data_IF_846019743797
#
_entry.id   IF_846019743797
#
_cell.length_a   1.000
_cell.length_b   1.000
_cell.length_c   1.000
_cell.angle_alpha   90.00
_cell.angle_beta   90.00
_cell.angle_gamma   90.00
#
_symmetry.space_group_name_H-M   'P 1'
#
loop_
_entity.id
_entity.type
_entity.pdbx_description
1 polymer ?
#
# COMPACT_ATOMS: atom_id res chain seq x y z
N UNK A 1 -70.63 24.99 2.97
CA UNK A 1 -69.73 23.40 2.56
C UNK A 1 -69.19 24.07 0.91
N UNK A 2 -68.41 24.12 0.83
CA UNK A 2 -67.25 24.15 -0.83
C UNK A 2 -65.85 25.08 -0.55
N UNK A 3 -65.28 25.31 0.69
CA UNK A 3 -63.84 25.30 0.48
C UNK A 3 -63.26 24.74 1.45
N UNK A 4 -62.77 23.74 2.27
CA UNK A 4 -62.04 22.94 2.90
C UNK A 4 -61.47 21.91 2.70
N UNK A 5 -61.56 21.17 1.31
CA UNK A 5 -61.14 20.18 0.69
C UNK A 5 -60.16 20.51 0.03
N UNK A 6 -59.20 21.85 -0.41
CA UNK A 6 -58.04 21.80 -1.61
C UNK A 6 -56.60 22.09 -1.00
N UNK A 7 -56.69 21.96 0.88
CA UNK A 7 -55.73 22.03 1.49
C UNK A 7 -54.75 21.00 2.01
N UNK A 8 -55.50 19.85 1.59
CA UNK A 8 -54.89 18.75 2.26
C UNK A 8 -53.82 17.86 0.93
N UNK A 9 -54.11 17.97 -0.20
CA UNK A 9 -53.33 17.65 -1.39
C UNK A 9 -52.34 18.72 -1.71
N UNK A 10 -51.69 19.40 -1.25
CA UNK A 10 -50.82 20.75 -1.13
C UNK A 10 -49.78 20.50 -0.56
N UNK A 11 -49.47 18.80 0.19
CA UNK A 11 -48.22 18.73 1.07
C UNK A 11 -47.51 17.42 0.65
N UNK A 12 -47.77 16.61 -0.20
CA UNK A 12 -47.33 15.83 -0.16
C UNK A 12 -46.52 15.87 -1.79
N UNK A 13 -45.77 16.14 -2.08
CA UNK A 13 -44.84 16.36 -3.51
C UNK A 13 -43.76 17.22 -3.36
N UNK A 14 -43.13 17.63 -2.26
CA UNK A 14 -42.02 18.39 -2.01
C UNK A 14 -41.24 18.04 -0.77
N UNK A 15 -40.83 16.55 -1.13
CA UNK A 15 -39.75 16.20 -0.01
C UNK A 15 -39.36 14.70 -0.84
N UNK A 16 -39.03 14.98 -1.87
CA UNK A 16 -38.45 13.79 -2.70
C UNK A 16 -36.73 14.96 -3.69
N UNK A 17 -36.00 15.05 -3.16
CA UNK A 17 -34.86 15.73 -3.52
C UNK A 17 -33.67 15.62 -2.47
N UNK A 18 -33.31 14.98 -1.74
CA UNK A 18 -32.43 14.67 -1.25
C UNK A 18 -31.44 12.99 -1.06
N UNK A 19 -30.44 13.57 -2.14
CA UNK A 19 -29.29 12.09 -1.49
C UNK A 19 -29.71 10.71 -1.61
N UNK A 20 -29.07 10.46 -2.83
CA UNK A 20 -28.27 9.19 -2.65
C UNK A 20 -26.95 9.35 -3.52
N UNK A 21 -25.71 10.09 -3.10
CA UNK A 21 -24.88 10.17 -3.89
C UNK A 21 -24.20 8.99 -4.64
N UNK A 22 -23.89 9.01 -6.04
CA UNK A 22 -23.45 8.32 -6.61
C UNK A 22 -22.07 7.72 -5.73
N UNK A 23 -21.87 6.57 -4.86
CA UNK A 23 -20.84 5.80 -4.78
C UNK A 23 -20.26 5.25 -5.35
N UNK A 24 -19.36 5.69 -6.35
CA UNK A 24 -18.71 4.43 -7.46
C UNK A 24 -17.61 3.35 -6.50
N UNK A 25 -18.76 2.49 -6.55
CA UNK A 25 -18.35 0.84 -6.00
C UNK A 25 -17.25 1.09 -7.61
N UNK A 26 -16.39 0.77 -6.75
CA UNK A 26 -15.34 0.10 -7.49
C UNK A 26 -15.62 -1.21 -7.40
N UNK A 27 -15.76 -1.75 -8.79
CA UNK A 27 -16.16 -2.86 -8.88
C UNK A 27 -14.67 -3.38 -8.98
N UNK A 28 -14.27 -4.89 -7.71
CA UNK A 28 -12.84 -5.01 -7.50
C UNK A 28 -13.50 -6.28 -8.46
N UNK A 29 -13.23 -6.61 -9.67
CA UNK A 29 -13.06 -7.49 -10.20
C UNK A 29 -12.27 -8.72 -9.51
N UNK A 30 -13.23 -9.61 -9.05
CA UNK A 30 -12.68 -10.52 -8.54
C UNK A 30 -12.23 -11.79 -9.84
N UNK A 31 -10.87 -11.96 -9.33
CA UNK A 31 -10.09 -12.49 -9.80
C UNK A 31 -10.44 -14.21 -9.84
N UNK A 32 -10.34 -14.83 -10.69
CA UNK A 32 -11.09 -16.12 -11.00
C UNK A 32 -10.65 -17.07 -9.75
N UNK A 33 -12.25 -17.80 -9.51
CA UNK A 33 -12.06 -18.75 -8.31
C UNK A 33 -11.67 -19.83 -8.76
N UNK A 34 -9.90 -20.24 -8.22
CA UNK A 34 -9.68 -21.49 -8.36
C UNK A 34 -9.76 -22.50 -6.98
N UNK A 35 -10.65 -22.18 -6.26
CA UNK A 35 -10.81 -22.80 -5.06
C UNK A 35 -9.80 -22.66 -3.88
N UNK A 36 -8.78 -22.19 -4.03
CA UNK A 36 -7.93 -21.56 -3.24
C UNK A 36 -7.73 -20.05 -2.55
N UNK A 37 -7.58 -19.98 -1.52
CA UNK A 37 -7.73 -19.03 -0.41
C UNK A 37 -6.51 -18.08 -1.47
N UNK A 38 -7.10 -16.84 -1.89
CA UNK A 38 -6.22 -15.84 -2.46
C UNK A 38 -5.23 -15.54 -1.87
N UNK A 39 -3.92 -15.60 -2.11
CA UNK A 39 -2.73 -14.93 -0.96
C UNK A 39 -3.05 -13.74 -0.76
N UNK A 40 -2.66 -13.43 0.69
CA UNK A 40 -2.92 -12.19 1.09
C UNK A 40 -1.64 -11.27 0.73
N UNK A 41 -1.19 -10.75 -0.64
CA UNK A 41 -0.51 -10.30 -1.26
C UNK A 41 -0.86 -8.51 -1.92
N UNK A 42 0.27 -7.69 -2.30
CA UNK A 42 -0.24 -6.62 -3.04
C UNK A 42 -0.79 -6.86 -4.65
N UNK A 43 -1.86 -6.07 -5.39
CA UNK A 43 -1.99 -5.78 -6.22
C UNK A 43 -0.38 -5.88 -7.21
N UNK A 44 -0.55 -6.43 -8.83
CA UNK A 44 0.76 -6.30 -10.01
C UNK A 44 0.91 -4.98 -10.45
N UNK A 45 -0.31 -4.24 -10.10
CA UNK A 45 -1.01 -2.86 -10.91
C UNK A 45 -1.02 -2.15 -9.55
N UNK A 46 -0.27 -0.72 -9.90
CA UNK A 46 -0.56 -0.10 -8.92
C UNK A 46 -0.15 1.22 -8.98
N UNK A 47 -0.97 2.48 -8.30
CA UNK A 47 -1.49 3.80 -8.67
C UNK A 47 -0.30 4.72 -7.65
N UNK A 48 0.15 5.44 -7.91
CA UNK A 48 1.14 6.23 -6.96
C UNK A 48 0.51 7.18 -7.21
N UNK A 49 0.38 7.91 -5.96
CA UNK A 49 0.43 9.64 -6.28
C UNK A 49 1.10 10.61 -5.90
N UNK A 50 1.36 12.24 -6.87
CA UNK A 50 2.31 12.83 -6.18
C UNK A 50 2.23 13.26 -5.10
N UNK A 51 1.18 13.59 -4.55
CA UNK A 51 0.38 14.21 -3.52
C UNK A 51 1.10 14.05 -2.27
N UNK A 52 1.50 12.39 -2.09
CA UNK A 52 2.49 12.44 -1.12
C UNK A 52 4.04 13.02 -0.96
N UNK A 53 4.21 13.75 -2.41
CA UNK A 53 5.83 14.35 -2.07
C UNK A 53 5.70 15.66 -1.39
N UNK A 54 4.39 16.25 -1.69
CA UNK A 54 3.71 17.47 -1.01
C UNK A 54 3.18 17.79 0.09
N UNK A 55 3.99 18.29 1.29
CA UNK A 55 3.81 18.61 2.60
C UNK A 55 4.54 19.82 2.63
N UNK A 56 3.64 20.92 1.85
CA UNK A 56 3.51 22.24 2.44
C UNK A 56 2.21 22.27 3.82
N UNK A 57 2.59 22.18 5.25
CA UNK A 57 2.05 22.48 6.39
C UNK A 57 3.09 23.09 6.72
N UNK A 58 3.59 23.37 7.26
CA UNK A 58 4.28 24.18 8.98
C UNK A 58 4.60 23.37 10.00
N UNK A 59 4.42 21.90 9.97
CA UNK A 59 4.68 20.99 10.94
C UNK A 59 5.33 20.30 10.57
N UNK A 60 6.36 20.66 9.75
CA UNK A 60 8.19 20.68 9.97
C UNK A 60 8.42 19.81 11.47
N UNK A 61 7.77 19.55 12.52
CA UNK A 61 8.14 19.43 13.68
C UNK A 61 9.17 18.28 13.62
N UNK A 62 10.67 18.43 13.46
CA UNK A 62 11.63 17.77 14.28
C UNK A 62 12.03 16.38 14.06
N UNK A 63 11.56 15.63 12.67
CA UNK A 63 12.20 14.73 12.80
C UNK A 63 12.86 14.50 11.14
N UNK A 64 14.17 14.32 11.25
CA UNK A 64 15.61 14.52 10.27
C UNK A 64 16.05 12.96 9.47
N UNK A 65 14.95 12.67 8.44
CA UNK A 65 15.60 11.83 7.52
C UNK A 65 15.27 11.68 6.36
N UNK A 66 16.19 10.78 5.54
CA UNK A 66 16.44 11.49 3.75
C UNK A 66 15.37 10.50 3.13
N UNK A 67 14.67 9.75 3.78
CA UNK A 67 13.57 8.74 3.16
C UNK A 67 12.19 9.34 3.04
N UNK A 68 11.79 10.26 3.33
CA UNK A 68 10.46 11.13 3.56
C UNK A 68 9.43 10.83 2.05
N UNK A 69 10.16 10.51 0.81
CA UNK A 69 9.52 10.11 -0.26
C UNK A 69 9.27 8.31 -0.69
N UNK A 70 9.80 7.41 0.24
CA UNK A 70 9.41 6.40 -0.02
C UNK A 70 8.18 5.57 0.03
N UNK A 71 7.08 5.43 -1.04
CA UNK A 71 6.09 4.80 -1.10
C UNK A 71 6.64 3.47 -1.07
N UNK A 72 5.99 2.76 0.07
CA UNK A 72 5.87 0.76 0.30
C UNK A 72 5.29 0.66 -0.91
N UNK A 73 5.34 -0.56 -2.10
CA UNK A 73 5.38 -1.24 -2.99
C UNK A 73 4.52 -2.80 -2.69
N UNK A 74 4.92 -3.21 -1.06
CA UNK A 74 4.69 -4.69 -1.19
C UNK A 74 5.52 -6.00 -2.09
N UNK A 75 6.55 -5.23 -2.94
CA UNK A 75 7.21 -6.38 -3.38
C UNK A 75 8.95 -6.02 -2.58
N UNK A 76 9.40 -7.83 -3.11
CA UNK A 76 10.95 -7.84 -2.74
C UNK A 76 11.35 -7.82 -3.94
N UNK A 77 12.48 -8.17 -4.73
CA UNK A 77 13.89 -8.44 -5.76
C UNK A 77 14.86 -9.07 -4.95
N UNK A 78 15.19 -9.76 -5.38
CA UNK A 78 16.22 -10.80 -5.12
C UNK A 78 17.61 -10.19 -5.63
N UNK A 79 18.87 -10.61 -5.24
CA UNK A 79 19.98 -10.00 -5.73
C UNK A 79 20.37 -10.82 -7.63
N UNK A 80 20.96 -9.77 -8.13
CA UNK A 80 21.11 -10.67 -9.63
C UNK A 80 20.26 -11.04 -10.24
N UNK A 81 18.47 -10.71 -10.06
CA UNK A 81 17.59 -10.78 -10.47
C UNK A 81 17.40 -10.04 -12.01
N UNK A 82 16.76 -10.29 -12.72
CA UNK A 82 15.88 -8.97 -13.76
C UNK A 82 14.74 -9.16 -13.40
N UNK A 83 13.85 -7.51 -13.40
CA UNK A 83 12.84 -6.98 -13.07
C UNK A 83 12.51 -6.42 -14.46
N UNK A 84 10.97 -6.95 -14.66
CA UNK A 84 10.63 -6.56 -16.08
C UNK A 84 9.22 -5.65 -15.56
N UNK A 85 8.92 -3.88 -15.83
CA UNK A 85 8.23 -3.11 -15.64
C UNK A 85 7.32 -2.30 -16.35
N UNK A 86 6.47 -2.28 -16.20
CA UNK A 86 5.60 -1.39 -17.34
C UNK A 86 4.81 -0.47 -16.67
N UNK A 87 5.17 0.75 -17.14
CA UNK A 87 4.55 2.43 -16.98
C UNK A 87 3.51 2.91 -17.82
N UNK A 88 2.41 2.90 -17.31
CA UNK A 88 1.10 3.32 -17.91
C UNK A 88 1.02 4.74 -18.26
N UNK A 89 0.89 5.09 -17.46
CA UNK A 89 0.65 6.75 -16.73
C UNK A 89 2.08 7.13 -16.08
N UNK A 90 2.47 8.50 -15.95
CA UNK A 90 3.22 9.63 -15.53
C UNK A 90 4.66 9.82 -16.32
N UNK A 91 5.39 10.77 -15.94
CA UNK A 91 6.28 11.74 -16.04
C UNK A 91 7.71 10.95 -15.82
N UNK A 92 8.76 11.19 -16.46
CA UNK A 92 10.01 10.56 -16.47
C UNK A 92 10.67 10.81 -15.17
N UNK A 93 10.18 10.91 -14.03
CA UNK A 93 11.09 11.70 -13.08
C UNK A 93 10.49 10.39 -11.88
N UNK A 94 9.58 9.28 -11.75
CA UNK A 94 9.39 8.26 -10.96
C UNK A 94 10.45 7.37 -10.86
N UNK A 95 11.13 6.99 -9.75
CA UNK A 95 12.01 5.40 -9.24
C UNK A 95 11.61 4.63 -8.61
N UNK A 96 12.16 3.46 -8.52
CA UNK A 96 11.95 2.33 -7.87
C UNK A 96 12.89 2.82 -6.61
N UNK A 97 12.62 2.32 -5.83
CA UNK A 97 14.70 1.83 -4.47
C UNK A 97 14.38 0.78 -4.11
N UNK A 98 15.68 0.36 -4.15
CA UNK A 98 15.80 -1.04 -3.22
C UNK A 98 16.64 -0.49 -2.24
N UNK A 99 16.22 -1.01 -0.80
CA UNK A 99 16.24 -1.04 0.50
C UNK A 99 15.89 -2.01 1.48
N UNK A 100 16.62 -2.67 2.32
CA UNK A 100 16.48 -3.31 3.57
C UNK A 100 15.33 -2.45 4.18
N UNK A 101 14.66 -3.57 5.15
CA UNK A 101 14.05 -2.83 5.97
C UNK A 101 15.01 -2.86 7.70
N UNK A 102 14.75 -2.08 8.98
CA UNK A 102 15.55 -2.25 9.36
C UNK A 102 14.41 -1.74 10.72
N UNK A 103 14.18 -2.54 10.93
CA UNK A 103 13.05 -2.95 12.18
C UNK A 103 11.78 -2.01 11.63
N UNK A 104 11.23 -1.09 12.52
CA UNK A 104 10.44 -0.07 11.42
C UNK A 104 10.86 1.06 10.78
N UNK A 105 12.41 1.23 10.54
CA UNK A 105 13.00 2.38 9.91
C UNK A 105 13.36 1.61 8.35
N UNK A 106 13.00 2.52 7.03
CA UNK A 106 13.90 1.99 5.58
C UNK A 106 15.66 1.90 6.22
N UNK A 107 16.15 1.19 5.60
CA UNK A 107 17.27 0.79 5.54
C UNK A 107 17.87 1.67 4.34
N UNK A 108 19.27 2.17 3.98
CA UNK A 108 20.24 3.15 3.06
C UNK A 108 19.56 2.20 1.83
N UNK A 109 19.20 3.14 1.13
CA UNK A 109 18.41 2.83 -0.67
C UNK A 109 20.03 2.51 -1.16
N UNK A 110 20.28 1.02 -1.38
CA UNK A 110 21.15 0.06 -2.39
C UNK A 110 21.07 0.81 -3.67
N UNK A 111 20.17 0.57 -4.46
CA UNK A 111 20.07 1.07 -5.58
C UNK A 111 18.74 1.81 -6.21
N UNK A 112 18.52 2.91 -6.92
CA UNK A 112 17.60 3.51 -7.89
C UNK A 112 17.73 3.13 -9.31
N UNK A 113 16.01 2.93 -9.56
CA UNK A 113 16.16 2.87 -11.37
C UNK A 113 14.61 3.40 -11.21
N UNK A 114 15.54 4.36 -12.13
CA UNK A 114 14.65 5.27 -13.13
C UNK A 114 13.39 4.74 -13.64
N UNK A 115 11.96 5.45 -13.63
CA UNK A 115 10.92 4.70 -14.30
C UNK A 115 11.57 5.34 -15.88
N UNK A 116 10.92 4.55 -16.68
CA UNK A 116 10.50 5.15 -18.34
C UNK A 116 8.98 4.26 -18.56
N UNK A 117 8.44 5.27 -19.24
CA UNK A 117 7.58 5.16 -19.80
C UNK A 117 7.68 3.82 -20.78
N UNK A 118 5.99 2.98 -20.38
CA UNK A 118 6.15 1.68 -21.41
C UNK A 118 6.99 0.12 -20.65
N UNK A 119 7.22 -0.73 -21.19
CA UNK A 119 7.88 -1.93 -21.00
C UNK A 119 9.48 -1.53 -20.70
N UNK A 120 10.30 -1.91 -19.42
CA UNK A 120 11.28 -1.91 -19.65
C UNK A 120 11.59 -3.20 -18.42
N UNK A 121 12.96 -3.54 -18.91
CA UNK A 121 13.86 -4.29 -18.40
C UNK A 121 15.22 -4.04 -17.37
N UNK A 122 15.51 -4.41 -16.16
CA UNK A 122 16.55 -3.74 -15.37
C UNK A 122 16.75 -4.80 -14.61
N UNK A 123 18.44 -5.16 -14.65
CA UNK A 123 19.28 -6.24 -13.97
C UNK A 123 19.39 -5.45 -12.12
N UNK A 124 19.11 -6.04 -11.65
CA UNK A 124 19.21 -6.12 -9.77
C UNK A 124 20.83 -6.35 -9.75
N UNK A 125 21.28 -5.07 -8.81
CA UNK A 125 22.87 -5.55 -8.28
C UNK A 125 23.01 -6.61 -7.62
N UNK A 126 23.89 -6.61 -6.81
CA UNK A 126 24.24 -7.57 -5.65
C UNK A 126 23.62 -7.47 -5.09
N UNK A 127 22.53 -6.47 -4.64
CA UNK A 127 22.07 -6.25 -3.52
C UNK A 127 20.28 -6.16 -4.01
N UNK A 128 19.78 -7.37 -3.08
CA UNK A 128 18.42 -8.04 -2.80
C UNK A 128 18.00 -6.16 -1.39
N UNK A 129 16.35 -6.80 -1.77
CA UNK A 129 15.86 -6.24 -0.61
C UNK A 129 14.11 -5.93 -1.34
N UNK A 130 13.53 -5.38 -0.08
CA UNK A 130 12.10 -4.48 -0.55
C UNK A 130 12.30 -3.09 -1.81
N UNK A 131 10.92 -3.11 -1.75
CA UNK A 131 10.86 -1.94 -3.29
C UNK A 131 9.99 -1.15 -3.05
N UNK A 132 10.81 -0.07 -2.79
CA UNK A 132 9.64 1.17 -2.78
C UNK A 132 9.74 2.03 -3.73
N UNK A 133 8.40 2.35 -4.12
CA UNK A 133 8.44 3.94 -5.00
C UNK A 133 8.88 5.03 -4.63
N UNK A 134 9.33 6.42 -5.37
CA UNK A 134 9.95 7.40 -5.29
C UNK A 134 9.96 8.20 -5.94
N UNK A 135 9.55 9.64 -6.00
CA UNK A 135 9.78 11.01 -7.12
C UNK A 135 11.33 11.77 -6.81
N UNK A 136 12.17 11.65 -8.24
CA UNK A 136 13.16 12.18 -7.97
C UNK A 136 13.35 13.66 -7.24
N UNK A 137 11.98 14.46 -8.00
CA UNK A 137 12.31 15.37 -6.64
C UNK A 137 10.95 15.76 -6.14
N UNK A 138 11.24 16.19 -4.92
CA UNK A 138 9.65 16.93 -4.18
C UNK A 138 9.35 17.83 -4.28
N UNK A 139 9.86 18.80 -5.30
CA UNK A 139 9.17 19.90 -6.03
C UNK A 139 8.70 19.99 -7.13
N UNK A 140 8.22 18.53 -7.74
CA UNK A 140 7.50 18.52 -8.68
C UNK A 140 6.29 18.89 -8.65
N UNK A 141 5.62 20.08 -9.41
CA UNK A 141 4.69 20.57 -9.39
C UNK A 141 3.39 19.38 -10.19
N UNK A 142 3.77 18.51 -10.86
CA UNK A 142 3.36 16.91 -11.50
C UNK A 142 2.03 16.66 -10.25
N UNK A 143 0.66 16.77 -10.98
CA UNK A 143 -0.22 16.25 -10.08
C UNK A 143 -0.38 14.81 -10.91
N UNK A 144 0.12 14.14 -11.80
CA UNK A 144 -0.19 13.26 -12.11
C UNK A 144 0.19 11.84 -11.90
N UNK A 145 -0.73 10.72 -11.72
CA UNK A 145 -0.87 9.58 -11.05
C UNK A 145 0.04 8.58 -12.06
N UNK A 146 1.21 7.98 -11.39
CA UNK A 146 1.49 6.73 -11.88
C UNK A 146 1.52 6.10 -12.00
N UNK A 147 0.91 4.93 -13.05
CA UNK A 147 0.60 3.66 -12.83
C UNK A 147 1.75 2.78 -13.40
N UNK A 148 2.15 1.61 -12.53
CA UNK A 148 3.36 0.93 -12.54
C UNK A 148 2.58 -0.58 -12.76
N UNK A 149 2.79 -1.46 -13.31
CA UNK A 149 2.63 -2.95 -13.42
C UNK A 149 4.01 -3.48 -13.09
N UNK A 150 3.97 -4.26 -12.31
CA UNK A 150 5.16 -4.90 -11.97
C UNK A 150 5.02 -6.45 -12.37
N UNK A 151 6.18 -6.29 -13.20
CA UNK A 151 6.13 -8.08 -14.23
C UNK A 151 7.17 -9.22 -13.45
N UNK A 152 7.40 -10.01 -14.00
CA UNK A 152 8.82 -11.00 -13.67
C UNK A 152 9.42 -10.39 -12.97
N UNK A 153 10.29 -10.95 -12.05
CA UNK A 153 11.76 -10.26 -11.06
C UNK A 153 11.37 -10.06 -9.88
N UNK A 154 9.44 -9.44 -9.53
CA UNK A 154 9.21 -9.02 -8.01
C UNK A 154 8.80 -10.46 -7.39
N UNK A 155 9.44 -10.57 -6.54
CA UNK A 155 8.13 -11.09 -5.45
C UNK A 155 7.14 -10.61 -4.51
N UNK A 156 6.25 -10.79 -4.44
CA UNK A 156 5.35 -10.17 -3.75
C UNK A 156 5.43 -10.60 -2.36
N UNK A 157 5.63 -10.02 -1.59
CA UNK A 157 5.53 -10.06 0.25
C UNK A 157 4.25 -10.18 1.19
N UNK A 158 4.46 -11.34 1.88
CA UNK A 158 3.10 -10.94 2.69
C UNK A 158 2.61 -9.39 2.90
N UNK A 159 1.20 -9.45 2.46
CA UNK A 159 0.29 -8.19 3.10
C UNK A 159 -0.47 -8.17 3.61
N UNK A 160 -0.45 -8.38 5.17
CA UNK A 160 -1.82 -8.02 6.07
C UNK A 160 -2.55 -5.94 6.08
N UNK A 161 -3.47 -6.45 5.71
CA UNK A 161 -4.69 -5.19 5.70
C UNK A 161 -5.63 -5.30 7.15
N UNK A 162 -5.41 -4.26 8.07
CA UNK A 162 -6.45 -4.56 9.36
C UNK A 162 -7.98 -4.45 7.99
N UNK A 163 -9.12 -4.98 8.75
CA UNK A 163 -10.30 -4.99 8.34
C UNK A 163 -10.29 -5.72 7.24
N UNK A 164 -9.24 -5.97 6.41
CA UNK A 164 -9.43 -6.69 5.02
C UNK A 164 -9.05 -8.07 5.49
N UNK A 165 -8.01 -8.42 5.30
CA UNK A 165 -7.32 -9.61 5.36
C UNK A 165 -7.88 -10.25 6.74
N UNK A 166 -8.00 -11.77 6.15
CA UNK A 166 -9.04 -12.83 7.01
C UNK A 166 -7.32 -13.13 7.78
N UNK A 167 -7.68 -13.91 8.99
CA UNK A 167 -7.26 -14.94 9.66
C UNK A 167 -6.38 -15.84 9.14
N UNK A 168 -7.37 -16.66 8.26
CA UNK A 168 -6.95 -18.02 7.61
C UNK A 168 -6.41 -17.39 6.55
N UNK A 169 -6.18 -16.58 5.66
CA UNK A 169 -5.51 -16.19 4.73
C UNK A 169 -4.22 -15.49 4.92
N UNK A 170 -4.17 -14.95 6.17
CA UNK A 170 -2.81 -14.34 6.48
C UNK A 170 -1.97 -15.66 7.00
N UNK A 171 -2.60 -16.78 7.63
CA UNK A 171 -1.73 -17.84 7.81
C UNK A 171 -1.29 -18.68 6.72
N UNK A 172 -2.47 -18.93 5.09
CA UNK A 172 -2.02 -19.30 4.55
C UNK A 172 -1.14 -18.45 3.58
N UNK A 173 -1.07 -17.59 3.74
CA UNK A 173 0.24 -16.76 3.32
C UNK A 173 1.37 -16.79 3.77
N UNK A 174 1.55 -16.76 4.79
CA UNK A 174 3.15 -16.78 5.56
C UNK A 174 3.18 -18.21 5.67
N UNK A 175 2.75 -19.12 5.38
CA UNK A 175 2.97 -20.77 5.16
C UNK A 175 3.80 -20.73 3.56
N UNK A 176 2.91 -20.03 2.84
CA UNK A 176 3.20 -20.11 1.24
C UNK A 176 4.57 -19.39 0.90
N UNK A 177 4.79 -18.21 1.76
CA UNK A 177 5.68 -17.51 0.92
C UNK A 177 6.88 -17.59 2.10
N UNK A 178 6.92 -18.76 3.69
CA UNK A 178 8.07 -18.53 4.23
C UNK A 178 9.10 -18.84 4.12
N UNK A 179 9.79 -19.37 2.94
CA UNK A 179 10.73 -19.49 2.31
C UNK A 179 11.46 -19.06 0.94
N UNK A 180 10.69 -17.87 0.76
CA UNK A 180 10.58 -17.18 -0.16
C UNK A 180 11.05 -15.78 -0.20
N UNK A 181 10.87 -15.19 0.69
CA UNK A 181 10.50 -13.65 1.33
C UNK A 181 10.90 -13.68 2.62
N UNK A 182 11.95 -12.66 2.76
CA UNK A 182 12.40 -12.63 4.77
C UNK A 182 11.66 -11.46 5.52
N UNK A 183 10.76 -10.93 4.59
CA UNK A 183 9.58 -9.69 5.39
C UNK A 183 8.19 -10.37 5.76
N UNK A 184 7.53 -9.54 5.71
CA UNK A 184 6.44 -9.41 5.79
C UNK A 184 5.57 -7.68 6.01
N UNK A 185 4.73 -7.55 5.50
CA UNK A 185 4.07 -6.13 5.79
C UNK A 185 2.65 -6.17 6.32
N UNK A 186 2.49 -5.34 7.64
CA UNK A 186 0.93 -5.38 7.99
C UNK A 186 0.72 -3.72 8.29
N UNK A 187 -0.24 -3.85 7.22
CA UNK A 187 -1.11 -1.98 7.15
C UNK A 187 -2.23 -2.10 8.13
N UNK A 188 -2.41 -0.64 8.73
CA UNK A 188 -3.05 -0.50 9.42
C UNK A 188 -3.59 1.11 8.56
N UNK A 189 -4.66 1.46 9.28
CA UNK A 189 -5.21 3.14 8.61
C UNK A 189 -3.64 4.05 8.26
N UNK A 190 -3.30 4.40 9.59
CA UNK A 190 -2.32 5.02 9.76
C UNK A 190 -0.49 4.61 9.39
N UNK A 191 -0.55 3.67 9.74
CA UNK A 191 0.39 3.03 9.59
C UNK A 191 0.79 1.92 8.49
N UNK A 192 2.44 1.54 7.65
CA UNK A 192 3.11 0.48 7.71
C UNK A 192 4.36 0.02 8.30
N UNK A 193 4.12 -1.29 9.14
CA UNK A 193 5.10 -1.80 9.75
C UNK A 193 5.52 -3.13 8.60
N UNK A 194 6.95 -3.32 9.01
CA UNK A 194 7.13 -4.16 7.87
C UNK A 194 8.60 -5.03 9.38
N UNK A 195 8.09 -6.31 9.11
CA UNK A 195 8.80 -7.17 10.30
C UNK A 195 9.61 -8.29 9.46
N UNK A 196 10.44 -8.73 9.96
CA UNK A 196 10.47 -10.29 9.63
C UNK A 196 9.84 -11.67 9.69
N UNK A 197 10.08 -12.05 8.80
CA UNK A 197 9.03 -13.41 8.48
C UNK A 197 9.40 -14.57 9.44
N UNK A 198 11.02 -14.70 10.22
CA UNK A 198 10.99 -15.44 10.96
C UNK A 198 10.03 -15.10 12.28
N UNK A 199 10.08 -13.84 12.79
CA UNK A 199 9.77 -13.15 13.68
C UNK A 199 8.25 -13.27 13.41
N UNK A 200 7.60 -12.94 12.50
CA UNK A 200 6.05 -13.67 12.31
C UNK A 200 5.51 -14.81 12.57
N UNK A 201 6.37 -15.24 12.12
CA UNK A 201 5.68 -17.36 12.37
C UNK A 201 6.16 -17.37 13.86
N UNK A 202 7.19 -16.52 14.99
CA UNK A 202 6.51 -16.89 15.99
C UNK A 202 5.09 -16.52 16.99
N UNK A 203 5.07 -15.49 16.16
CA UNK A 203 3.38 -15.24 16.43
C UNK A 203 2.43 -15.88 16.04
N UNK A 204 2.74 -16.41 14.63
CA UNK A 204 1.84 -17.69 14.18
C UNK A 204 0.62 -18.00 15.09
N UNK A 205 0.57 -18.13 16.51
CA UNK A 205 0.26 -19.21 17.56
C UNK A 205 -0.64 -18.16 18.03
N UNK A 206 -0.22 -16.75 18.06
CA UNK A 206 -1.09 -15.83 18.66
C UNK A 206 -2.32 -15.28 17.99
N UNK A 207 -3.09 -14.41 18.52
CA UNK A 207 -4.33 -13.76 17.96
C UNK A 207 -3.39 -12.84 16.91
N UNK A 208 -4.07 -12.89 15.78
CA UNK A 208 -2.79 -11.74 14.86
C UNK A 208 -3.38 -10.54 14.71
N UNK A 209 -4.68 -10.15 15.51
CA UNK A 209 -4.94 -9.04 16.10
C UNK A 209 -4.66 -8.11 16.83
N UNK A 210 -3.94 -8.78 17.94
CA UNK A 210 -3.09 -8.73 19.42
C UNK A 210 -1.71 -8.16 18.73
N UNK A 211 -1.38 -8.70 17.47
CA UNK A 211 0.07 -8.01 17.06
C UNK A 211 -0.45 -6.63 16.47
N UNK A 212 -1.30 -6.16 15.85
CA UNK A 212 -1.13 -4.87 15.31
C UNK A 212 -1.62 -4.13 16.06
N UNK A 213 -2.58 -4.54 17.10
CA UNK A 213 -2.91 -3.83 18.50
C UNK A 213 -1.60 -3.30 19.63
N UNK A 214 -0.74 -4.39 19.77
CA UNK A 214 0.53 -4.16 20.56
C UNK A 214 1.57 -3.41 19.68
N UNK A 215 1.53 -3.56 18.64
CA UNK A 215 2.45 -2.60 17.53
C UNK A 215 1.79 -1.21 17.07
N UNK A 216 0.47 -0.90 16.84
CA UNK A 216 0.32 0.10 16.94
C UNK A 216 0.11 0.97 17.72
N UNK A 217 0.00 0.02 19.07
CA UNK A 217 0.09 1.12 20.45
C UNK A 217 1.77 1.27 20.48
N UNK A 218 2.28 2.89 20.17
CA UNK A 218 3.33 3.30 20.46
C UNK A 218 3.27 3.10 22.06
N UNK A 219 4.72 3.34 22.83
CA UNK A 219 4.94 3.10 24.26
C UNK A 219 4.34 4.49 24.36
N UNK A 220 3.01 4.08 25.35
CA UNK A 220 3.04 5.32 26.18
C UNK A 220 4.63 5.40 27.29
N UNK A 221 5.01 6.75 26.80
CA UNK A 221 5.94 7.34 28.26
C UNK A 221 6.06 6.19 28.91
N UNK A 222 7.27 5.98 29.20
CA UNK A 222 8.40 5.25 30.18
C UNK A 222 8.26 6.49 30.87
N UNK A 223 7.68 7.31 31.97
CA UNK A 223 8.25 8.66 32.53
C UNK A 223 9.48 7.75 32.66
N UNK A 224 10.21 8.73 33.21
CA UNK A 224 11.83 9.17 34.03
C UNK A 224 11.51 10.62 34.01
#
# INVERSE_FOLDING_TARGET
MRRFVLFLLMFLFVTSCISCSRKSAWAYILLEDSGAEPLAIVDSVQIFSTYSAKTTRTEAMQSASYQRDLQMTGFYVAAGSTLHIDVKTGKALARLAIANALGNTIGPVKQYIDLKRGKQSVSVGPNEGLVYFSFRESNDNSTENVEVKFGKGFIPVPYYREGITGRSQWMFTLDALRKIVPYVILRSDQTNLVARMDEMLLYKQGKTGDIIEKLGSSPQSVGL
#
